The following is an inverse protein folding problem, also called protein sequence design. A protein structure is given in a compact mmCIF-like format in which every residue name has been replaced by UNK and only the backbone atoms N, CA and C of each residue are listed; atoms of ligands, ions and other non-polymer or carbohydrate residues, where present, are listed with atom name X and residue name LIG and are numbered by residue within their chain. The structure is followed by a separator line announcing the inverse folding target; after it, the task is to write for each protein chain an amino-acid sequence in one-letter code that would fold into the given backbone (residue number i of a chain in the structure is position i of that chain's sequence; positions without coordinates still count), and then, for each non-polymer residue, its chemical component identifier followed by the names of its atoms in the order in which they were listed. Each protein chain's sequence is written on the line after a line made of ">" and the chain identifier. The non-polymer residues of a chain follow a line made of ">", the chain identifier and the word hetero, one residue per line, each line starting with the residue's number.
data_IF_312809061272
#
_entry.id   IF_312809061272
#
_cell.length_a   1.000
_cell.length_b   1.000
_cell.length_c   1.000
_cell.angle_alpha   90.00
_cell.angle_beta   90.00
_cell.angle_gamma   90.00
#
_symmetry.space_group_name_H-M   'P 1'
#
loop_
_entity.id
_entity.type
_entity.pdbx_description
1 polymer ?
#
# COMPACT_ATOMS: atom_id res chain seq x y z
N UNK A 1 -2.96 -15.75 -19.87
CA UNK A 1 -1.78 -14.89 -19.81
C UNK A 1 -1.90 -13.53 -19.53
N UNK A 2 -1.57 -12.82 -18.26
CA UNK A 2 -1.69 -11.67 -18.08
C UNK A 2 -0.33 -10.93 -17.97
N UNK A 3 -0.13 -10.05 -18.27
CA UNK A 3 1.27 -9.15 -17.98
C UNK A 3 1.32 -9.07 -17.12
N UNK A 4 2.53 -8.98 -16.32
CA UNK A 4 3.25 -9.23 -14.94
C UNK A 4 4.25 -7.95 -15.05
N UNK A 5 4.43 -6.68 -14.34
CA UNK A 5 5.65 -6.15 -14.19
C UNK A 5 6.27 -6.42 -12.99
N UNK A 6 7.63 -6.83 -12.85
CA UNK A 6 7.89 -6.94 -11.38
C UNK A 6 8.21 -5.62 -11.21
N UNK A 7 8.61 -4.30 -11.35
CA UNK A 7 8.37 -3.01 -10.92
C UNK A 7 8.34 -2.24 -11.72
N UNK A 8 7.89 -0.83 -11.60
CA UNK A 8 8.27 0.29 -12.22
C UNK A 8 8.82 1.98 -11.91
N UNK A 9 9.57 1.35 -10.40
CA UNK A 9 10.48 2.12 -9.60
C UNK A 9 11.99 1.90 -9.78
N UNK A 10 12.20 0.88 -10.47
CA UNK A 10 13.44 0.19 -10.44
C UNK A 10 13.98 0.98 -11.65
N UNK A 11 15.50 1.58 -11.55
CA UNK A 11 16.15 2.64 -12.58
C UNK A 11 17.37 1.57 -13.39
N UNK A 12 17.94 0.73 -12.14
CA UNK A 12 18.76 -0.12 -12.73
C UNK A 12 18.53 -1.59 -13.29
N UNK A 13 18.68 -2.38 -14.06
CA UNK A 13 18.10 -3.63 -14.50
C UNK A 13 19.04 -4.25 -13.49
N UNK A 14 18.49 -5.83 -12.95
CA UNK A 14 19.11 -6.46 -12.16
C UNK A 14 20.30 -7.26 -12.60
N UNK A 15 21.07 -7.56 -11.76
CA UNK A 15 21.99 -8.19 -12.34
C UNK A 15 22.23 -9.92 -12.71
N UNK A 16 20.77 -10.49 -12.73
CA UNK A 16 20.24 -11.74 -12.86
C UNK A 16 18.84 -11.84 -12.72
N UNK A 17 18.29 -11.58 -14.35
CA UNK A 17 16.96 -11.21 -14.58
C UNK A 17 16.54 -12.77 -15.07
N UNK A 18 15.21 -13.28 -15.08
CA UNK A 18 14.42 -14.63 -15.02
C UNK A 18 14.23 -14.46 -16.42
N UNK A 19 14.26 -15.29 -17.19
CA UNK A 19 13.53 -15.17 -18.56
C UNK A 19 12.62 -15.18 -18.46
N UNK A 20 11.81 -14.18 -19.45
CA UNK A 20 10.34 -13.38 -18.90
C UNK A 20 10.00 -12.41 -18.53
N UNK A 21 11.04 -11.99 -17.40
CA UNK A 21 11.05 -10.83 -16.07
C UNK A 21 11.13 -9.69 -17.01
N UNK A 22 9.37 -9.16 -16.92
CA UNK A 22 9.38 -7.54 -17.29
C UNK A 22 9.06 -5.79 -16.22
N UNK A 23 9.59 -5.15 -16.65
CA UNK A 23 10.28 -4.05 -15.93
C UNK A 23 9.29 -3.01 -17.13
N UNK A 24 8.69 -1.94 -16.00
CA UNK A 24 8.36 -0.44 -16.34
C UNK A 24 8.86 0.45 -16.05
N UNK A 25 10.05 1.17 -17.08
CA UNK A 25 11.49 1.30 -17.32
C UNK A 25 11.17 3.25 -16.83
N UNK A 26 11.89 3.64 -15.48
CA UNK A 26 11.08 4.46 -14.86
C UNK A 26 11.78 5.55 -15.44
N UNK A 27 11.78 7.22 -15.80
CA UNK A 27 13.18 8.35 -15.46
C UNK A 27 13.97 7.78 -15.15
N UNK A 28 15.06 8.10 -15.32
CA UNK A 28 16.45 8.13 -15.10
C UNK A 28 16.54 6.95 -14.80
N UNK A 29 16.92 5.61 -16.02
CA UNK A 29 17.19 5.01 -15.51
C UNK A 29 18.70 4.63 -16.34
N UNK A 30 19.17 3.74 -16.20
CA UNK A 30 20.72 3.53 -16.30
C UNK A 30 21.11 1.99 -16.91
N UNK A 31 22.72 2.26 -17.00
CA UNK A 31 22.94 0.53 -18.15
C UNK A 31 22.47 0.20 -19.13
N UNK A 32 21.75 -1.01 -19.59
CA UNK A 32 21.21 -1.50 -20.25
C UNK A 32 19.45 -0.66 -20.97
N UNK A 33 19.25 -0.02 -19.77
CA UNK A 33 18.06 0.49 -19.28
C UNK A 33 18.25 2.24 -19.92
N UNK A 34 19.16 2.76 -19.98
CA UNK A 34 19.56 4.07 -20.38
C UNK A 34 19.04 4.37 -21.40
N UNK A 35 18.47 5.84 -21.46
CA UNK A 35 17.34 5.87 -22.72
C UNK A 35 16.26 5.37 -23.31
N UNK A 36 15.79 4.11 -22.25
CA UNK A 36 14.54 3.48 -22.62
C UNK A 36 13.18 3.66 -21.51
N UNK A 37 13.25 4.91 -20.77
CA UNK A 37 12.25 5.79 -19.80
C UNK A 37 11.01 5.59 -20.65
N UNK A 38 9.62 5.11 -19.76
CA UNK A 38 8.43 4.81 -20.62
C UNK A 38 8.09 3.48 -21.45
N UNK A 39 9.85 3.06 -21.41
CA UNK A 39 9.13 1.67 -22.46
C UNK A 39 9.10 0.18 -21.34
N UNK A 40 8.51 -0.77 -21.58
CA UNK A 40 8.76 -1.81 -21.17
C UNK A 40 9.90 -2.62 -21.46
N UNK A 41 10.85 -3.07 -20.52
CA UNK A 41 12.00 -4.01 -20.52
C UNK A 41 11.87 -5.74 -20.12
N UNK A 42 11.34 -6.11 -21.22
CA UNK A 42 11.08 -7.93 -21.29
C UNK A 42 12.32 -8.16 -21.56
N UNK A 43 13.00 -9.22 -20.11
CA UNK A 43 14.17 -10.13 -20.65
C UNK A 43 13.68 -11.23 -21.13
N UNK A 44 14.33 -11.61 -22.22
CA UNK A 44 14.16 -12.11 -23.35
C UNK A 44 15.74 -13.29 -24.13
N UNK A 45 15.72 -14.83 -23.90
CA UNK A 45 16.91 -14.54 -25.12
C UNK A 45 18.47 -14.47 -24.44
N UNK A 46 18.12 -14.01 -23.06
CA UNK A 46 19.76 -13.54 -22.40
C UNK A 46 19.78 -11.98 -22.48
N UNK A 47 18.99 -11.40 -23.11
CA UNK A 47 19.10 -9.70 -23.24
C UNK A 47 17.84 -8.96 -22.86
N UNK A 48 17.58 -7.68 -22.81
CA UNK A 48 16.07 -6.52 -22.96
C UNK A 48 15.58 -6.58 -24.31
N UNK A 49 14.53 -7.01 -24.40
CA UNK A 49 14.11 -6.18 -24.90
C UNK A 49 13.04 -5.03 -24.62
N UNK A 50 12.83 -4.34 -25.70
CA UNK A 50 12.38 -3.01 -25.30
C UNK A 50 10.73 -3.36 -26.10
N UNK A 51 9.54 -2.80 -25.57
CA UNK A 51 8.42 -2.48 -26.11
C UNK A 51 7.59 -1.28 -25.48
N UNK A 52 7.09 -0.09 -26.45
CA UNK A 52 6.44 0.49 -26.35
C UNK A 52 4.90 0.47 -25.67
N UNK A 53 4.42 0.45 -24.73
CA UNK A 53 3.14 0.50 -24.19
C UNK A 53 2.21 1.51 -24.74
N UNK A 54 0.72 0.84 -24.66
CA UNK A 54 -0.03 1.81 -25.18
C UNK A 54 -1.31 1.45 -24.67
N UNK A 55 -1.71 2.84 -24.48
CA UNK A 55 -3.03 3.28 -23.93
C UNK A 55 -3.63 2.01 -23.33
N UNK A 56 -4.49 2.04 -22.32
CA UNK A 56 -5.33 1.23 -21.86
C UNK A 56 -5.10 -0.56 -21.72
N UNK A 57 -3.21 -1.10 -21.60
CA UNK A 57 -2.84 -2.08 -21.29
C UNK A 57 -2.77 -2.33 -20.32
N UNK A 58 -3.07 -3.43 -19.42
CA UNK A 58 -3.06 -3.71 -18.20
C UNK A 58 -2.15 -4.69 -17.46
N UNK A 59 -1.65 -4.43 -16.22
CA UNK A 59 -0.84 -5.75 -16.04
C UNK A 59 -0.67 -5.63 -14.07
N UNK A 60 -0.25 -6.64 -13.87
CA UNK A 60 -0.23 -7.12 -12.20
C UNK A 60 1.09 -6.48 -11.92
N UNK A 61 1.57 -5.36 -10.68
CA UNK A 61 2.70 -4.87 -10.52
C UNK A 61 3.06 -5.62 -9.06
N UNK A 62 4.15 -6.15 -9.66
CA UNK A 62 4.55 -7.44 -8.52
C UNK A 62 5.06 -7.23 -7.19
N UNK A 63 5.70 -6.15 -7.06
CA UNK A 63 6.48 -5.32 -6.13
C UNK A 63 5.24 -4.59 -5.27
N UNK A 64 4.30 -3.73 -5.71
CA UNK A 64 3.05 -2.83 -5.27
C UNK A 64 2.20 -3.78 -5.25
N UNK A 65 1.82 -5.14 -5.82
CA UNK A 65 1.18 -5.80 -5.33
C UNK A 65 -0.65 -5.39 -5.65
N UNK A 66 -0.44 -4.70 -7.03
CA UNK A 66 -1.95 -4.35 -7.18
C UNK A 66 -1.83 -4.35 -9.03
N UNK A 67 -3.31 -4.26 -9.71
CA UNK A 67 -3.43 -3.77 -10.93
C UNK A 67 -2.57 -2.70 -11.24
N UNK A 68 -2.20 -2.62 -12.41
CA UNK A 68 -1.76 -1.06 -13.10
C UNK A 68 -2.50 -1.08 -14.63
N UNK A 69 -2.75 0.15 -15.12
CA UNK A 69 -3.08 0.43 -16.47
C UNK A 69 -2.48 1.61 -16.81
N UNK A 70 -1.80 1.68 -18.18
CA UNK A 70 -0.88 2.43 -18.94
C UNK A 70 -2.24 3.68 -19.15
N UNK A 71 -1.61 5.19 -18.93
CA UNK A 71 -3.08 6.04 -19.37
C UNK A 71 -2.60 6.34 -20.79
N UNK A 72 -1.39 6.26 -20.84
CA UNK A 72 -0.76 6.96 -22.46
C UNK A 72 0.47 7.61 -21.98
N UNK A 73 1.11 7.69 -20.99
CA UNK A 73 1.99 8.43 -20.67
C UNK A 73 3.23 7.45 -19.47
N UNK A 74 2.12 7.02 -18.26
CA UNK A 74 2.70 6.26 -17.17
C UNK A 74 1.98 5.50 -16.77
N UNK A 75 2.06 3.71 -16.05
CA UNK A 75 1.55 3.04 -15.16
C UNK A 75 1.09 3.68 -14.24
N UNK A 76 -0.25 3.72 -13.88
CA UNK A 76 -1.34 3.96 -12.75
C UNK A 76 -1.40 2.97 -12.14
N UNK A 77 -0.82 2.52 -11.13
CA UNK A 77 -1.03 1.63 -10.09
C UNK A 77 -2.20 2.03 -9.44
N UNK A 78 -2.84 0.43 -8.79
CA UNK A 78 -3.60 0.31 -8.24
C UNK A 78 -5.29 1.24 -8.87
N UNK A 79 -5.62 1.40 -9.84
CA UNK A 79 -6.39 1.98 -10.40
C UNK A 79 -7.76 1.04 -11.54
N UNK A 80 -8.67 1.15 -11.13
CA UNK A 80 -8.98 0.43 -12.53
C UNK A 80 -9.57 1.07 -13.80
N UNK A 81 -9.35 2.43 -13.43
CA UNK A 81 -10.02 3.81 -14.18
C UNK A 81 -9.26 4.64 -14.28
N UNK A 82 -9.11 4.75 -15.40
CA UNK A 82 -8.20 6.11 -15.84
C UNK A 82 -8.75 6.59 -17.37
N UNK A 83 -9.24 8.38 -16.87
CA UNK A 83 -9.58 9.30 -17.74
C UNK A 83 -8.60 9.44 -18.77
N UNK A 84 -8.69 10.04 -19.76
CA UNK A 84 -8.00 10.43 -21.01
C UNK A 84 -6.79 11.64 -20.74
N UNK A 85 -7.41 12.23 -19.71
CA UNK A 85 -6.58 13.62 -19.33
C UNK A 85 -5.70 13.14 -18.04
N UNK A 86 -5.26 11.83 -17.33
CA UNK A 86 -4.64 11.20 -16.31
C UNK A 86 -5.60 10.92 -15.21
N UNK A 87 -6.16 12.26 -14.98
CA UNK A 87 -7.50 11.15 -13.54
C UNK A 87 -7.43 10.00 -13.58
N UNK A 88 -7.37 9.68 -12.15
CA UNK A 88 -7.48 8.44 -11.66
C UNK A 88 -7.93 8.39 -10.25
N UNK A 89 -8.99 6.94 -10.62
CA UNK A 89 -9.46 6.17 -9.26
C UNK A 89 -8.63 5.03 -8.90
N UNK A 90 -7.84 5.27 -7.95
CA UNK A 90 -6.65 4.56 -7.53
C UNK A 90 -7.06 3.77 -5.85
N UNK A 91 -7.59 2.17 -6.04
CA UNK A 91 -7.84 1.35 -5.01
C UNK A 91 -5.69 0.92 -4.26
N UNK A 92 -5.75 0.98 -2.84
CA UNK A 92 -4.61 0.79 -2.06
C UNK A 92 -4.72 0.72 -0.94
N UNK A 93 -4.30 -0.76 -0.44
CA UNK A 93 -3.85 -1.28 0.30
C UNK A 93 -2.35 -0.95 1.03
N UNK A 94 -2.75 0.40 2.60
CA UNK A 94 -0.94 0.30 3.01
C UNK A 94 -0.73 -0.46 4.28
N UNK A 95 0.46 -1.52 3.76
CA UNK A 95 0.38 -1.93 4.63
C UNK A 95 1.90 -1.98 5.31
N UNK A 96 1.73 -2.88 6.58
CA UNK A 96 2.63 -1.93 7.51
C UNK A 96 3.04 -2.79 9.46
N UNK A 97 3.79 -3.18 9.61
CA UNK A 97 4.41 -3.55 10.68
C UNK A 97 4.42 -2.48 11.99
N UNK A 98 3.95 -2.32 12.79
CA UNK A 98 3.43 -1.56 14.31
C UNK A 98 4.18 -2.33 15.54
N UNK A 99 5.64 -1.66 15.97
CA UNK A 99 5.62 -2.31 17.13
C UNK A 99 5.24 -1.20 18.17
N UNK A 100 4.16 -1.74 19.32
CA UNK A 100 3.65 -1.09 20.57
C UNK A 100 4.50 -0.90 21.39
N UNK A 101 4.18 0.68 21.52
CA UNK A 101 4.90 1.29 22.31
C UNK A 101 4.11 1.03 23.85
N UNK A 102 5.29 1.23 25.11
CA UNK A 102 4.38 0.62 26.38
C UNK A 102 3.69 2.42 26.81
N UNK A 103 2.21 2.22 27.46
CA UNK A 103 1.73 3.43 27.96
C UNK A 103 -0.07 2.93 27.44
N UNK A 104 -1.01 3.55 27.77
CA UNK A 104 -2.30 3.51 27.46
C UNK A 104 -2.62 3.29 26.14
N UNK A 105 -1.53 3.95 25.43
CA UNK A 105 -1.72 4.53 24.05
C UNK A 105 -0.40 4.09 23.45
N UNK A 106 -0.57 3.74 22.08
CA UNK A 106 0.74 3.73 20.99
C UNK A 106 0.01 3.90 19.57
N UNK A 107 0.68 5.22 18.93
CA UNK A 107 0.04 5.64 17.45
C UNK A 107 0.97 5.01 16.77
N UNK A 108 0.50 4.96 15.31
CA UNK A 108 1.54 4.03 14.53
C UNK A 108 2.13 5.41 13.97
N UNK A 109 2.84 5.16 12.44
CA UNK A 109 3.62 6.12 11.49
C UNK A 109 1.63 6.44 10.90
N UNK A 110 2.12 8.12 10.34
CA UNK A 110 0.92 8.30 9.67
C UNK A 110 0.45 7.90 8.47
N UNK A 111 0.22 6.14 8.47
CA UNK A 111 -0.08 5.47 7.70
C UNK A 111 -1.41 5.62 6.75
N UNK A 112 -1.94 6.42 7.27
CA UNK A 112 -3.48 6.94 6.35
C UNK A 112 -2.93 8.17 5.72
N UNK A 113 -3.00 8.41 4.09
CA UNK A 113 -2.29 9.01 3.64
C UNK A 113 -3.29 10.68 3.79
N UNK A 114 -3.24 11.83 3.36
CA UNK A 114 -3.68 12.96 3.38
C UNK A 114 -4.68 12.81 1.71
N UNK A 115 -5.98 13.20 1.90
CA UNK A 115 -6.71 13.50 0.79
C UNK A 115 -7.38 11.96 0.06
N UNK A 116 -7.46 10.67 0.77
CA UNK A 116 -7.67 9.68 0.65
C UNK A 116 -8.75 9.07 1.50
N UNK A 117 -10.15 8.25 0.78
CA UNK A 117 -10.87 7.80 1.10
C UNK A 117 -10.53 6.23 2.27
N UNK A 118 -10.77 6.27 3.00
CA UNK A 118 -10.51 5.21 4.24
C UNK A 118 -11.66 4.36 4.31
N UNK A 119 -11.96 2.95 4.22
CA UNK A 119 -12.87 2.21 3.84
C UNK A 119 -12.87 1.26 4.86
N UNK A 120 -11.59 0.19 5.78
CA UNK A 120 -11.53 0.13 7.01
C UNK A 120 -9.78 -0.11 6.87
N UNK A 121 -10.13 -0.59 8.15
CA UNK A 121 -8.53 -1.27 8.52
C UNK A 121 -8.82 -2.78 8.57
N UNK A 122 -7.69 -3.86 8.53
CA UNK A 122 -7.30 -5.14 8.86
C UNK A 122 -6.77 -4.70 9.73
N UNK A 123 -5.78 -5.92 10.27
CA UNK A 123 -4.50 -6.41 11.32
C UNK A 123 -4.53 -7.78 12.12
N UNK A 124 -3.25 -8.09 12.14
CA UNK A 124 -3.20 -9.37 12.85
C UNK A 124 -2.22 -9.03 13.58
N UNK A 125 -2.28 -9.41 15.09
CA UNK A 125 -1.20 -9.59 16.33
C UNK A 125 -0.09 -10.75 15.49
N UNK A 126 1.16 -10.35 15.55
CA UNK A 126 2.19 -11.08 14.95
C UNK A 126 2.95 -11.39 16.34
N UNK A 127 2.88 -10.52 17.60
CA UNK A 127 3.63 -11.22 18.37
C UNK A 127 2.99 -10.69 19.57
N UNK A 128 2.61 -11.49 20.96
CA UNK A 128 1.40 -11.18 21.94
C UNK A 128 1.70 -9.96 22.30
N UNK A 129 0.77 -8.83 22.57
CA UNK A 129 0.67 -7.72 23.58
C UNK A 129 0.94 -8.09 24.41
N UNK A 130 1.68 -7.12 25.29
CA UNK A 130 1.68 -7.16 26.70
C UNK A 130 1.00 -6.31 27.54
N UNK A 131 1.62 -6.38 29.00
CA UNK A 131 1.02 -4.54 29.26
C UNK A 131 -0.37 -5.32 30.92
N UNK A 132 -0.89 -4.33 30.62
CA UNK A 132 -2.09 -4.48 32.18
C UNK A 132 -3.51 -4.45 31.49
N UNK A 133 -3.58 -3.92 29.84
CA UNK A 133 -4.69 -4.06 29.55
C UNK A 133 -5.22 -5.49 29.48
N UNK A 134 -6.89 -5.29 29.16
CA UNK A 134 -7.33 -6.70 28.96
C UNK A 134 -7.66 -7.22 27.65
N UNK A 135 -7.44 -6.01 26.67
CA UNK A 135 -7.67 -5.85 25.15
C UNK A 135 -7.27 -4.31 24.77
N UNK A 136 -7.55 -4.29 23.36
CA UNK A 136 -6.98 -3.34 22.74
C UNK A 136 -8.48 -2.38 21.84
N UNK A 137 -8.03 -1.50 21.61
CA UNK A 137 -8.88 -0.84 20.25
C UNK A 137 -8.24 -0.05 19.38
N UNK A 138 -8.84 0.11 18.01
CA UNK A 138 -8.42 0.61 16.74
C UNK A 138 -8.83 1.90 16.91
N UNK A 139 -7.98 2.63 16.88
CA UNK A 139 -8.91 4.19 16.48
C UNK A 139 -8.24 5.57 15.59
N UNK A 140 -8.62 6.31 15.77
CA UNK A 140 -7.73 7.79 15.69
C UNK A 140 -7.58 8.76 16.70
N UNK A 141 -6.64 8.75 17.21
CA UNK A 141 -6.00 9.66 18.91
C UNK A 141 -7.13 11.05 18.75
N UNK A 142 -7.62 10.89 19.91
CA UNK A 142 -8.29 12.31 20.18
C UNK A 142 -9.69 12.37 19.45
N UNK A 143 -9.60 11.74 18.40
CA UNK A 143 -11.28 11.69 17.87
C UNK A 143 -12.36 10.58 17.91
N UNK A 144 -11.93 9.52 17.75
CA UNK A 144 -12.52 7.82 17.87
C UNK A 144 -11.81 7.13 18.31
N UNK A 145 -11.57 6.61 19.26
CA UNK A 145 -10.41 5.56 19.93
C UNK A 145 -10.73 4.24 19.45
N UNK A 146 -12.29 3.73 19.08
CA UNK A 146 -12.39 2.53 18.48
C UNK A 146 -12.79 2.29 17.42
N UNK A 147 -13.10 3.14 16.22
CA UNK A 147 -13.31 3.76 15.22
C UNK A 147 -13.18 2.41 13.86
N UNK A 148 -12.31 1.82 14.40
CA UNK A 148 -12.37 0.39 13.79
C UNK A 148 -11.99 -0.57 14.66
N UNK A 149 -12.58 -0.96 16.11
CA UNK A 149 -12.81 -1.78 16.60
C UNK A 149 -12.11 -1.40 17.98
N UNK A 150 -12.88 -2.52 19.04
CA UNK A 150 -13.00 -2.47 20.76
C UNK A 150 -12.93 -3.87 20.76
N UNK A 151 -12.41 -3.96 22.42
CA UNK A 151 -12.08 -5.69 22.57
C UNK A 151 -11.43 -6.69 21.69
N UNK A 152 -10.21 -5.98 20.98
CA UNK A 152 -9.56 -6.51 20.11
C UNK A 152 -8.15 -7.80 21.05
N UNK A 153 -7.87 -8.83 20.98
CA UNK A 153 -7.44 -9.75 21.77
C UNK A 153 -6.11 -9.92 21.36
N UNK A 154 -5.29 -9.56 22.40
CA UNK A 154 -4.16 -9.29 22.86
C UNK A 154 -2.81 -10.87 22.28
N UNK A 155 -3.35 -11.58 22.10
CA UNK A 155 -3.11 -12.81 21.84
C UNK A 155 -2.33 -12.71 20.28
N UNK A 156 -0.98 -13.11 20.08
CA UNK A 156 -0.76 -13.40 18.66
C UNK A 156 -1.37 -14.27 17.93
N UNK A 157 -1.75 -14.33 16.57
CA UNK A 157 -2.56 -14.70 15.94
C UNK A 157 -4.02 -13.90 16.17
N UNK A 158 -4.78 -12.95 17.06
CA UNK A 158 -5.94 -12.17 17.48
C UNK A 158 -5.58 -11.69 16.00
N UNK A 159 -7.39 -11.05 15.79
CA UNK A 159 -7.19 -9.83 14.60
C UNK A 159 -8.47 -8.98 14.79
N UNK A 160 -8.13 -7.99 13.91
CA UNK A 160 -8.73 -6.94 13.62
C UNK A 160 -9.46 -6.72 12.11
N UNK A 161 -10.82 -6.56 11.67
CA UNK A 161 -11.51 -5.99 10.80
C UNK A 161 -12.89 -4.82 10.57
N UNK A 162 -11.99 -3.77 11.38
CA UNK A 162 -12.99 -2.48 11.18
C UNK A 162 -13.10 -2.36 9.84
N UNK A 163 -13.97 -2.32 9.87
CA UNK A 163 -15.39 -1.81 8.36
C UNK A 163 -15.23 0.01 9.11
N UNK A 164 -15.61 0.75 7.94
CA UNK A 164 -16.69 2.15 8.15
C UNK A 164 -17.51 1.95 7.69
N UNK A 165 -18.50 2.13 8.05
CA UNK A 165 -20.01 2.09 7.75
C UNK A 165 -20.15 3.17 6.82
N UNK A 166 -19.36 3.82 6.95
CA UNK A 166 -19.73 5.08 5.42
C UNK A 166 -17.75 5.41 5.02
N UNK A 167 -17.39 5.13 4.02
CA UNK A 167 -15.85 5.74 3.68
C UNK A 167 -15.40 6.81 4.20
N UNK A 168 -14.50 6.83 4.97
CA UNK A 168 -14.24 8.40 5.87
C UNK A 168 -13.04 8.97 5.27
N UNK A 169 -13.50 10.30 4.51
CA UNK A 169 -11.88 11.50 4.33
C UNK A 169 -11.04 11.94 5.12
N UNK A 170 -9.82 11.33 4.86
CA UNK A 170 -8.94 12.13 5.84
C UNK A 170 -8.09 13.13 5.06
N UNK A 171 -8.10 13.90 4.72
CA UNK A 171 -7.58 15.36 4.62
C UNK A 171 -5.80 15.92 4.57
N UNK A 172 -5.43 15.11 5.80
CA UNK A 172 -3.58 15.24 5.92
C UNK A 172 -3.13 13.54 6.37
N UNK A 173 -2.20 13.59 6.07
CA UNK A 173 -1.76 12.03 6.85
C UNK A 173 -1.59 12.10 8.25
N UNK A 174 -2.18 10.95 8.41
CA UNK A 174 -2.92 10.46 9.65
C UNK A 174 -2.54 8.98 10.52
N UNK A 175 -1.88 8.91 11.68
CA UNK A 175 -1.78 7.80 12.21
C UNK A 175 -2.85 7.28 12.80
N UNK A 176 -3.11 5.91 13.01
CA UNK A 176 -3.62 5.03 13.70
C UNK A 176 -3.22 5.25 15.00
N UNK A 177 -4.14 4.92 16.10
CA UNK A 177 -3.76 4.82 17.86
C UNK A 177 -4.74 3.69 18.01
N UNK A 178 -3.59 2.71 18.72
CA UNK A 178 -4.11 1.30 19.58
C UNK A 178 -3.82 1.96 20.79
N UNK A 179 -5.28 1.71 21.89
CA UNK A 179 -5.64 2.19 23.14
C UNK A 179 -5.76 0.89 23.58
N UNK A 180 -5.11 0.52 24.59
CA UNK A 180 -5.40 -0.43 25.88
C UNK A 180 -6.92 0.08 26.88
N UNK A 181 -7.34 -1.17 26.41
CA UNK A 181 -8.64 -1.77 27.39
C UNK A 181 -8.40 -2.04 28.47
N UNK A 182 -8.77 -0.53 29.99
CA UNK A 182 -8.43 -1.13 31.43
C UNK A 182 -7.05 -1.30 32.33
N UNK A 183 -6.09 -0.64 30.81
CA UNK A 183 -4.64 -0.70 31.36
C UNK A 183 -4.01 -0.24 30.50
N UNK A 184 -2.29 -0.78 30.54
CA UNK A 184 -1.11 -0.05 29.28
C UNK A 184 -1.38 -0.96 28.66
N UNK A 185 -0.64 -0.97 27.42
CA UNK A 185 -0.26 -1.82 26.49
C UNK A 185 1.11 -2.20 26.36
N UNK A 186 1.62 -2.94 26.35
CA UNK A 186 3.45 -3.11 26.29
C UNK A 186 3.82 -4.14 25.49
N UNK A 187 4.72 -3.52 24.49
CA UNK A 187 5.42 -4.87 23.56
C UNK A 187 4.54 -5.49 22.48
N UNK A 188 4.93 -6.23 21.49
CA UNK A 188 4.56 -6.75 20.95
C UNK A 188 4.53 -6.41 19.30
N UNK A 189 3.53 -6.72 18.11
CA UNK A 189 4.00 -6.50 16.95
C UNK A 189 2.29 -6.89 16.62
N UNK A 190 1.78 -5.79 15.70
CA UNK A 190 0.90 -5.49 15.26
C UNK A 190 0.88 -5.38 13.45
N UNK A 191 0.59 -6.28 12.29
CA UNK A 191 0.78 -6.00 11.38
C UNK A 191 -0.83 -5.21 10.54
N UNK A 192 -0.87 -4.27 10.44
CA UNK A 192 -2.10 -3.42 9.88
C UNK A 192 -1.86 -3.04 8.42
N UNK A 193 -3.18 -3.04 8.02
CA UNK A 193 -3.34 -3.07 6.88
C UNK A 193 -4.79 -1.68 6.40
N UNK A 194 -4.15 -0.81 5.46
CA UNK A 194 -5.22 0.62 5.59
C UNK A 194 -5.64 0.10 3.74
N UNK A 195 -7.32 0.05 4.31
CA UNK A 195 -7.71 -0.19 2.69
C UNK A 195 -8.56 0.98 2.24
N UNK A 196 -7.86 2.01 1.14
CA UNK A 196 -7.80 3.24 1.14
C UNK A 196 -8.24 3.42 -0.52
N UNK A 197 -9.50 4.09 -0.89
CA UNK A 197 -9.72 4.76 -2.39
C UNK A 197 -8.29 6.25 -2.32
N UNK A 198 -8.29 6.92 -3.56
CA UNK A 198 -7.27 8.18 -4.03
C UNK A 198 -7.96 8.55 -5.25
N UNK A 199 -7.88 9.98 -5.29
CA UNK A 199 -8.77 10.83 -6.74
C UNK A 199 -7.16 11.33 -6.70
N UNK A 200 -6.50 10.85 -8.26
CA UNK A 200 -5.67 11.58 -8.72
C UNK A 200 -6.13 12.58 -9.40
N UNK A 201 -5.27 13.85 -9.71
CA UNK A 201 -5.76 14.64 -10.55
C UNK A 201 -5.62 14.66 -11.93
N UNK A 202 -6.07 15.39 -12.95
CA UNK A 202 -5.73 15.29 -14.61
C UNK A 202 -4.58 15.86 -14.45
N UNK A 203 -3.60 15.58 -15.80
CA UNK A 203 -2.25 16.00 -15.60
C UNK A 203 -2.64 17.77 -16.34
N UNK A 204 -1.75 18.08 -15.97
CA UNK A 204 -1.39 19.55 -16.47
C UNK A 204 -1.62 20.20 -18.25
#
# INVERSE_FOLDING_TARGET
>A
VELTLASRAITAPPGTAEEGACYAVPAGAVNAWDGQAGRLALFVGGGWDFLDPVTGWRAWIADEGVPGVFDGVDWVAGSGAVSPNGAAFVQRVVEFDHTIATGPSSDTIAAVPGNALVYGVSGRVLSAIGGTATSWQLGIGGVSPDRYGSGLGLAAGSWVRGLTSTPIAYYSDTALTLTGAGGDLSGGVVRLAVHIAELTLPRA
#
